data_IF_512562160960
#
_entry.id   IF_512562160960
#
_cell.length_a   1.000
_cell.length_b   1.000
_cell.length_c   1.000
_cell.angle_alpha   90.00
_cell.angle_beta   90.00
_cell.angle_gamma   90.00
#
_symmetry.space_group_name_H-M   'P 1'
#
loop_
_entity.id
_entity.type
_entity.pdbx_description
1 polymer ?
#
# COMPACT_ATOMS: atom_id res chain seq x y z
N UNK A 1 59.42 -17.29 27.26
CA UNK A 1 58.66 -16.28 26.88
C UNK A 1 57.47 -16.67 25.88
N UNK A 2 56.45 -16.62 26.47
CA UNK A 2 55.46 -16.93 26.35
C UNK A 2 54.55 -15.68 24.91
N UNK A 3 54.11 -16.28 23.90
CA UNK A 3 53.70 -15.41 22.52
C UNK A 3 52.51 -15.01 22.91
N UNK A 4 51.77 -13.81 23.29
CA UNK A 4 50.72 -13.90 23.46
C UNK A 4 49.43 -13.95 22.04
N UNK A 5 48.68 -14.78 22.75
CA UNK A 5 47.39 -15.58 21.90
C UNK A 5 46.37 -13.54 21.43
N UNK A 6 46.34 -14.42 19.92
CA UNK A 6 45.32 -13.29 19.29
C UNK A 6 44.15 -13.58 19.71
N UNK A 7 43.06 -12.30 20.22
CA UNK A 7 41.97 -12.36 20.32
C UNK A 7 41.50 -12.42 18.83
N UNK A 8 40.29 -13.52 19.30
CA UNK A 8 39.08 -14.26 18.79
C UNK A 8 38.18 -12.92 18.09
N UNK A 9 38.38 -12.39 17.01
CA UNK A 9 37.68 -11.84 16.37
C UNK A 9 36.19 -12.26 16.65
N UNK A 10 35.11 -11.76 17.47
CA UNK A 10 33.98 -12.86 17.96
C UNK A 10 32.84 -12.70 16.44
N UNK A 11 32.56 -13.41 15.65
CA UNK A 11 31.67 -13.35 14.51
C UNK A 11 30.55 -12.73 15.32
N UNK A 12 29.95 -11.34 15.01
CA UNK A 12 28.72 -10.88 14.97
C UNK A 12 28.28 -11.54 14.69
N UNK A 13 26.84 -11.99 15.72
CA UNK A 13 26.13 -13.45 14.87
C UNK A 13 25.34 -12.21 13.84
N UNK A 14 25.52 -12.81 12.33
CA UNK A 14 24.21 -12.64 11.83
C UNK A 14 23.11 -13.02 11.78
N UNK A 15 22.32 -11.89 12.50
CA UNK A 15 21.08 -11.88 12.59
C UNK A 15 20.04 -12.57 11.39
N UNK A 16 19.48 -13.50 10.90
CA UNK A 16 18.62 -14.11 8.95
C UNK A 16 17.58 -12.77 8.97
N UNK A 17 16.76 -12.80 10.16
CA UNK A 17 16.14 -11.83 10.03
C UNK A 17 16.45 -10.29 9.70
N UNK A 18 17.30 -9.57 10.41
CA UNK A 18 17.87 -8.24 10.10
C UNK A 18 18.80 -8.33 8.81
N UNK A 19 19.09 -9.45 8.28
CA UNK A 19 19.56 -9.24 6.69
C UNK A 19 18.52 -10.05 5.66
N UNK A 20 17.31 -10.48 6.34
CA UNK A 20 16.24 -10.69 5.15
C UNK A 20 15.46 -9.31 5.43
N UNK A 21 15.48 -8.41 6.36
CA UNK A 21 15.16 -6.81 6.44
C UNK A 21 15.67 -5.96 5.33
N UNK A 22 16.89 -6.37 5.61
CA UNK A 22 18.04 -5.20 4.60
C UNK A 22 17.69 -5.50 2.76
N UNK A 23 17.29 -6.45 2.76
CA UNK A 23 17.13 -7.51 1.30
C UNK A 23 15.75 -7.34 1.12
N UNK A 24 14.97 -7.26 1.38
CA UNK A 24 13.60 -6.78 1.06
C UNK A 24 13.26 -4.99 1.36
N UNK A 25 14.49 -4.38 2.27
CA UNK A 25 14.04 -2.91 2.19
C UNK A 25 14.65 -2.46 0.66
N UNK A 26 15.83 -2.89 0.57
CA UNK A 26 16.65 -2.73 -1.01
C UNK A 26 15.96 -3.25 -2.35
N UNK A 27 15.45 -4.16 -1.99
CA UNK A 27 14.74 -4.76 -3.32
C UNK A 27 13.25 -3.95 -3.45
N UNK A 28 12.58 -3.07 -2.11
CA UNK A 28 11.28 -2.49 -2.36
C UNK A 28 12.22 -0.99 -3.23
N UNK A 29 13.06 -0.78 -3.03
CA UNK A 29 13.12 0.66 -3.62
C UNK A 29 13.96 0.65 -5.20
N UNK A 30 14.36 -0.87 -5.37
CA UNK A 30 14.86 -1.15 -7.00
C UNK A 30 13.68 -1.55 -7.52
N UNK A 31 12.76 -1.73 -7.19
CA UNK A 31 11.45 -2.61 -7.79
C UNK A 31 10.43 -1.18 -7.78
N UNK A 32 10.49 -0.02 -6.89
CA UNK A 32 9.55 0.85 -7.34
C UNK A 32 10.89 1.87 -8.25
N UNK A 33 11.51 1.74 -7.94
CA UNK A 33 12.46 3.01 -9.16
C UNK A 33 11.93 2.02 -11.14
N UNK A 34 12.61 0.86 -11.08
CA UNK A 34 12.98 -0.01 -12.17
C UNK A 34 11.59 -0.91 -12.88
N UNK A 35 10.72 -0.72 -11.65
CA UNK A 35 9.66 -2.29 -12.34
C UNK A 35 10.33 -3.61 -12.04
N UNK A 36 9.39 -4.51 -12.02
CA UNK A 36 9.96 -5.85 -12.18
C UNK A 36 10.97 -6.34 -13.27
N UNK A 37 10.47 -6.10 -14.15
CA UNK A 37 11.42 -6.46 -15.46
C UNK A 37 12.90 -5.57 -15.51
N UNK A 38 12.72 -3.90 -15.31
CA UNK A 38 13.88 -3.56 -15.23
C UNK A 38 15.21 -3.15 -13.62
N UNK A 39 14.29 -4.08 -12.66
CA UNK A 39 15.01 -3.78 -11.20
C UNK A 39 16.61 -5.13 -11.42
N UNK A 40 17.34 -4.88 -11.15
CA UNK A 40 18.66 -5.73 -11.24
C UNK A 40 19.29 -6.14 -9.91
N UNK A 41 19.08 -7.92 -9.67
CA UNK A 41 19.77 -8.17 -8.79
C UNK A 41 20.80 -7.67 -7.97
N UNK A 42 21.69 -7.57 -8.95
CA UNK A 42 23.16 -7.13 -8.47
C UNK A 42 22.98 -5.73 -7.77
N UNK A 43 22.47 -4.73 -7.96
CA UNK A 43 21.74 -3.39 -7.45
C UNK A 43 20.70 -3.74 -6.16
N UNK A 44 20.03 -4.46 -5.55
CA UNK A 44 19.45 -4.69 -5.05
C UNK A 44 20.49 -5.41 -3.71
N UNK A 45 21.22 -6.25 -4.17
CA UNK A 45 22.81 -7.13 -3.60
C UNK A 45 23.29 -5.86 -2.67
N UNK A 46 23.77 -5.09 -3.80
CA UNK A 46 25.20 -4.10 -3.68
C UNK A 46 24.53 -3.28 -2.41
N UNK A 47 22.99 -2.49 -2.62
CA UNK A 47 21.98 -1.95 -1.73
C UNK A 47 21.69 -2.60 0.04
N UNK A 48 21.76 -4.04 -0.28
CA UNK A 48 21.89 -4.79 1.34
C UNK A 48 22.59 -5.05 1.33
N UNK A 49 24.32 -4.37 1.07
CA UNK A 49 25.61 -5.13 1.64
C UNK A 49 25.90 -6.57 1.95
N UNK A 50 25.39 -7.24 0.69
CA UNK A 50 25.31 -8.55 0.62
C UNK A 50 26.05 -9.18 -0.27
N UNK A 51 26.35 -10.89 -1.02
CA UNK A 51 26.47 -10.84 -2.00
C UNK A 51 25.25 -11.76 -2.73
N UNK A 52 25.52 -11.76 -4.13
CA UNK A 52 24.24 -12.14 -4.88
C UNK A 52 23.89 -13.29 -4.43
N UNK A 53 24.69 -14.34 -4.50
CA UNK A 53 24.30 -15.86 -3.92
C UNK A 53 23.66 -15.99 -2.68
N UNK A 54 23.84 -14.82 -1.66
CA UNK A 54 23.10 -14.70 -0.84
C UNK A 54 21.88 -14.55 -0.64
N UNK A 55 21.80 -13.32 -1.54
CA UNK A 55 20.13 -13.06 -1.82
C UNK A 55 19.27 -14.27 -2.07
N UNK A 56 19.68 -14.93 -3.05
CA UNK A 56 19.47 -16.32 -3.99
C UNK A 56 19.21 -17.57 -2.91
N UNK A 57 20.29 -17.57 -2.01
CA UNK A 57 20.33 -18.06 -0.86
C UNK A 57 18.41 -18.34 -0.16
N UNK A 58 18.28 -16.99 0.74
CA UNK A 58 17.13 -16.27 1.08
C UNK A 58 15.93 -16.36 0.31
N UNK A 59 16.18 -15.80 -0.81
CA UNK A 59 14.74 -16.11 -2.03
C UNK A 59 14.73 -16.93 -2.73
N UNK A 60 15.87 -17.24 -3.75
CA UNK A 60 15.16 -18.41 -4.48
C UNK A 60 15.74 -17.75 -5.90
N UNK A 61 14.84 -16.73 -6.17
CA UNK A 61 14.82 -16.13 -7.19
C UNK A 61 14.36 -14.26 -7.28
N UNK A 62 14.33 -13.85 -8.27
CA UNK A 62 13.67 -12.40 -8.32
C UNK A 62 12.50 -12.27 -8.09
N UNK A 63 11.41 -13.35 -8.94
CA UNK A 63 10.04 -13.11 -8.78
C UNK A 63 9.76 -13.72 -7.25
N UNK A 64 9.90 -14.48 -6.62
CA UNK A 64 9.85 -14.47 -5.57
C UNK A 64 10.09 -13.34 -4.10
N UNK A 65 11.45 -12.76 -4.68
CA UNK A 65 11.93 -11.88 -3.77
C UNK A 65 10.84 -10.30 -4.00
N UNK A 66 10.16 -10.17 -5.54
CA UNK A 66 9.04 -9.54 -5.74
C UNK A 66 7.91 -9.60 -5.15
N UNK A 67 7.05 -10.82 -4.92
CA UNK A 67 6.35 -11.38 -4.25
C UNK A 67 6.31 -10.86 -2.76
N UNK A 68 7.32 -11.38 -1.78
CA UNK A 68 7.73 -11.54 -0.37
C UNK A 68 7.84 -10.01 -0.71
N UNK A 69 8.32 -8.44 -1.21
CA UNK A 69 8.55 -7.61 -1.31
C UNK A 69 7.20 -6.78 -1.10
N UNK A 70 5.77 -6.94 -1.94
CA UNK A 70 4.24 -7.27 -2.44
C UNK A 70 3.64 -7.17 -0.72
N UNK A 71 3.57 -8.62 -0.44
CA UNK A 71 3.38 -9.21 1.05
C UNK A 71 3.75 -8.33 2.03
N UNK A 72 4.94 -8.18 2.52
CA UNK A 72 5.36 -7.17 3.64
C UNK A 72 4.83 -5.61 3.62
N UNK A 73 4.78 -5.17 2.54
CA UNK A 73 4.19 -3.98 1.89
C UNK A 73 2.66 -3.80 2.39
N UNK A 74 2.01 -4.81 1.81
CA UNK A 74 0.48 -5.52 2.23
C UNK A 74 0.41 -5.02 4.17
N UNK A 75 1.59 -6.26 4.49
CA UNK A 75 1.08 -6.13 5.56
C UNK A 75 1.02 -5.21 6.44
N UNK A 76 2.61 -4.22 6.64
CA UNK A 76 2.60 -2.77 6.95
C UNK A 76 1.48 -2.21 6.71
N UNK A 77 0.95 -1.84 5.48
CA UNK A 77 -0.55 -0.64 5.50
C UNK A 77 -1.61 -1.52 6.27
N UNK A 78 -1.55 -2.64 6.40
CA UNK A 78 -2.50 -3.22 6.93
C UNK A 78 -2.70 -3.12 8.79
N UNK A 79 -1.37 -3.52 9.41
CA UNK A 79 -1.21 -3.27 10.72
C UNK A 79 -1.39 -1.64 10.74
N UNK A 80 -0.70 -0.70 9.40
CA UNK A 80 -1.15 0.69 10.20
C UNK A 80 -2.65 1.12 10.22
N UNK A 81 -3.13 0.26 9.53
CA UNK A 81 -5.03 0.47 9.83
C UNK A 81 -5.60 -0.08 10.93
N UNK A 82 -4.94 -0.60 11.57
CA UNK A 82 -5.46 -1.41 13.31
C UNK A 82 -5.80 -0.39 13.83
N UNK A 83 -7.30 -0.50 14.32
CA UNK A 83 -7.90 0.16 15.33
C UNK A 83 -8.43 1.91 14.41
N UNK A 84 -8.16 1.79 12.87
CA UNK A 84 -8.74 2.88 12.31
C UNK A 84 -10.37 2.60 12.07
N UNK A 85 -11.21 3.51 12.57
CA UNK A 85 -12.54 3.62 12.45
C UNK A 85 -13.20 3.51 10.84
N UNK A 86 -13.93 2.52 11.13
CA UNK A 86 -14.85 2.37 9.80
C UNK A 86 -15.28 4.09 8.99
N UNK A 87 -15.21 4.60 9.62
CA UNK A 87 -16.07 6.01 9.31
C UNK A 87 -14.78 6.08 7.76
N UNK A 88 -15.70 6.65 6.77
CA UNK A 88 -14.68 7.17 5.62
C UNK A 88 -14.30 8.53 5.48
N UNK A 89 -14.92 9.51 6.48
CA UNK A 89 -14.81 10.76 6.32
C UNK A 89 -13.06 10.71 7.53
N UNK A 90 -13.06 9.50 8.17
CA UNK A 90 -11.68 9.56 8.78
C UNK A 90 -10.74 8.53 8.22
N UNK A 91 -11.07 7.59 7.64
CA UNK A 91 -10.09 6.87 6.84
C UNK A 91 -9.78 6.96 5.73
N UNK A 92 -10.48 7.42 4.71
CA UNK A 92 -9.85 8.43 3.36
C UNK A 92 -8.88 9.39 3.98
N UNK A 93 -8.50 10.29 4.69
CA UNK A 93 -7.71 11.17 4.93
C UNK A 93 -6.65 10.40 5.42
N UNK A 94 -6.90 9.57 6.17
CA UNK A 94 -5.94 8.50 6.52
C UNK A 94 -4.93 7.71 5.90
N UNK A 95 -5.90 6.91 5.09
CA UNK A 95 -5.48 6.22 3.78
C UNK A 95 -4.47 7.16 2.42
N UNK A 96 -5.07 8.54 1.99
CA UNK A 96 -4.19 9.34 1.53
C UNK A 96 -3.08 9.72 2.10
N UNK A 97 -2.99 10.27 3.64
CA UNK A 97 -1.46 10.40 4.11
C UNK A 97 -0.65 9.36 3.85
N UNK A 98 -1.05 7.95 4.08
CA UNK A 98 0.05 7.09 4.03
C UNK A 98 0.48 6.77 2.95
N UNK A 99 -0.08 7.37 1.78
CA UNK A 99 -0.06 6.71 0.36
C UNK A 99 1.29 7.89 0.05
N UNK A 100 1.02 9.49 0.77
CA UNK A 100 1.59 10.54 0.44
C UNK A 100 3.41 10.10 1.05
N UNK A 101 3.30 9.46 2.41
CA UNK A 101 4.30 8.72 2.64
C UNK A 101 5.05 7.39 2.19
N UNK A 102 4.36 6.95 1.82
CA UNK A 102 4.73 5.40 0.97
C UNK A 102 4.36 5.59 -0.28
N UNK A 103 5.23 6.40 -1.38
CA UNK A 103 4.96 6.95 -2.81
C UNK A 103 5.80 5.30 -3.50
N UNK A 104 6.36 4.44 -2.69
CA UNK A 104 7.19 3.13 -3.01
C UNK A 104 6.14 2.03 -3.52
N UNK A 105 5.14 2.03 -2.59
CA UNK A 105 4.16 1.27 -2.65
C UNK A 105 3.02 1.43 -4.25
N UNK A 106 2.83 2.98 -4.48
CA UNK A 106 2.05 3.00 -5.62
C UNK A 106 2.63 3.19 -6.64
N UNK A 107 4.01 3.20 -6.85
CA UNK A 107 5.05 3.03 -7.84
C UNK A 107 4.81 1.43 -8.25
N UNK A 108 4.54 0.67 -7.16
CA UNK A 108 4.67 -0.80 -7.14
C UNK A 108 3.78 -1.06 -8.24
N UNK A 109 2.72 -0.41 -7.69
CA UNK A 109 1.15 -1.11 -8.26
C UNK A 109 0.79 -0.59 -9.44
N UNK A 110 1.82 0.50 -9.94
CA UNK A 110 1.67 1.00 -11.34
C UNK A 110 2.75 0.42 -12.26
N UNK A 111 3.91 -0.14 -12.02
CA UNK A 111 4.92 -0.99 -13.10
C UNK A 111 3.81 -2.44 -12.64
N UNK A 112 3.35 -2.72 -11.74
CA UNK A 112 2.75 -4.21 -11.94
C UNK A 112 1.53 -3.93 -13.23
N UNK A 113 0.81 -3.07 -12.68
CA UNK A 113 -0.73 -2.99 -13.97
C UNK A 113 0.07 -2.64 -15.49
N UNK A 114 1.33 -2.05 -15.79
CA UNK A 114 1.79 -1.88 -16.81
C UNK A 114 2.91 -3.07 -17.40
N UNK A 115 3.15 -3.82 -16.56
CA UNK A 115 3.40 -4.71 -17.23
C UNK A 115 2.56 -6.12 -17.03
N UNK A 116 1.86 -5.99 -16.68
CA UNK A 116 0.76 -7.35 -16.28
C UNK A 116 -0.27 -7.11 -16.94
N UNK A 117 -0.14 -6.19 -18.37
CA UNK A 117 -1.43 -5.69 -19.09
C UNK A 117 -2.69 -5.91 -18.35
N UNK A 118 -2.97 -5.64 -16.89
CA UNK A 118 -3.85 -5.68 -16.43
C UNK A 118 -4.76 -6.97 -16.20
N UNK A 119 -3.81 -7.95 -16.61
CA UNK A 119 -4.29 -9.29 -16.95
C UNK A 119 -3.64 -10.14 -15.92
N UNK A 120 -2.48 -9.96 -15.29
CA UNK A 120 -1.51 -10.75 -13.92
C UNK A 120 -1.39 -10.06 -12.79
N UNK A 121 -2.49 -10.38 -11.82
CA UNK A 121 -1.57 -10.05 -10.01
C UNK A 121 -1.11 -10.66 -9.71
N UNK A 122 -0.07 -10.39 -9.25
CA UNK A 122 1.19 -11.07 -8.45
C UNK A 122 0.48 -11.51 -6.94
N UNK A 123 0.42 -12.56 -6.88
CA UNK A 123 0.08 -13.14 -5.46
C UNK A 123 -1.70 -12.85 -5.44
N UNK A 124 -2.13 -13.00 -6.90
CA UNK A 124 -3.70 -13.01 -6.65
C UNK A 124 -4.39 -13.82 -5.34
N UNK A 125 -4.38 -14.45 -4.97
CA UNK A 125 -5.32 -15.21 -4.43
C UNK A 125 -5.14 -14.97 -2.79
N UNK A 126 -3.69 -14.25 -2.37
CA UNK A 126 -3.82 -13.81 -1.23
C UNK A 126 -4.49 -12.12 -1.43
N UNK A 127 -4.10 -11.57 -1.93
CA UNK A 127 -4.78 -10.29 -2.69
C UNK A 127 -6.33 -10.55 -2.69
N UNK A 128 -7.23 -11.02 -3.43
CA UNK A 128 -8.28 -11.45 -3.43
C UNK A 128 -9.29 -11.94 -2.45
N UNK A 129 -8.17 -12.37 -1.23
CA UNK A 129 -8.81 -12.83 -0.13
C UNK A 129 -9.22 -11.02 0.65
N UNK A 130 -7.94 -10.50 0.06
CA UNK A 130 -7.88 -9.01 1.19
C UNK A 130 -8.75 -8.43 0.61
N UNK A 131 -9.39 -8.03 -0.75
CA UNK A 131 -10.69 -7.60 -1.42
C UNK A 131 -12.07 -8.12 -0.81
N UNK A 132 -12.13 -9.09 -0.54
CA UNK A 132 -13.32 -9.78 0.09
C UNK A 132 -13.18 -9.18 1.68
N UNK A 133 -12.36 -9.19 2.23
CA UNK A 133 -12.42 -8.37 3.52
C UNK A 133 -12.76 -6.79 3.68
N UNK A 134 -12.03 -6.52 2.54
CA UNK A 134 -12.26 -4.66 2.23
C UNK A 134 -13.75 -4.34 2.02
N UNK A 135 -14.24 -5.72 0.89
CA UNK A 135 -15.57 -5.26 0.94
C UNK A 135 -16.72 -5.55 1.95
N UNK A 136 -16.53 -6.80 2.65
CA UNK A 136 -17.12 -6.55 4.35
C UNK A 136 -16.98 -5.62 4.28
N UNK A 137 -15.92 -5.00 5.31
CA UNK A 137 -15.71 -3.50 5.80
C UNK A 137 -17.24 -2.69 5.32
N UNK A 138 -16.46 -2.52 3.70
CA UNK A 138 -17.69 -1.66 3.01
C UNK A 138 -19.15 -1.98 3.27
N UNK A 139 -19.57 -2.98 3.19
CA UNK A 139 -21.26 -3.46 3.55
C UNK A 139 -21.14 -3.52 5.02
N UNK A 140 -20.61 -3.53 5.91
CA UNK A 140 -20.48 -3.06 7.32
C UNK A 140 -20.85 -1.45 7.95
N UNK A 141 -20.09 -0.79 6.89
CA UNK A 141 -20.61 0.69 6.83
C UNK A 141 -21.72 1.25 6.47
N UNK A 142 -21.98 0.42 5.53
CA UNK A 142 -23.16 0.38 4.62
C UNK A 142 -24.40 0.44 5.51
N UNK A 143 -24.27 -0.81 6.35
CA UNK A 143 -25.16 -1.36 7.05
C UNK A 143 -25.23 -0.13 8.41
N UNK A 144 -24.25 0.06 8.88
CA UNK A 144 -24.29 1.09 9.79
C UNK A 144 -24.87 2.80 9.40
N UNK A 145 -24.95 3.01 7.96
CA UNK A 145 -25.40 4.21 7.60
C UNK A 145 -24.12 5.18 7.80
N UNK A 146 -22.90 4.65 7.68
CA UNK A 146 -22.16 5.65 7.14
C UNK A 146 -21.26 5.62 5.25
N UNK A 147 -22.15 4.89 5.09
CA UNK A 147 -21.97 4.70 3.86
C UNK A 147 -23.59 4.62 2.77
N UNK A 148 -23.89 4.85 1.67
CA UNK A 148 -25.20 4.79 1.19
C UNK A 148 -25.21 3.11 0.81
N UNK A 149 -26.05 2.75 0.87
CA UNK A 149 -26.46 1.39 0.51
C UNK A 149 -26.50 1.26 -0.68
N UNK A 150 -27.24 2.20 -1.33
CA UNK A 150 -27.54 2.36 -2.81
C UNK A 150 -26.60 2.38 -3.63
N UNK A 151 -24.89 2.04 -3.30
CA UNK A 151 -23.69 1.99 -4.12
C UNK A 151 -23.40 0.70 -4.01
N UNK A 152 -23.37 0.26 -5.27
CA UNK A 152 -22.51 -1.17 -4.87
C UNK A 152 -21.26 -1.32 -4.47
N UNK A 153 -20.58 -2.47 -3.35
CA UNK A 153 -19.61 -1.70 -2.48
C UNK A 153 -18.38 -1.98 -2.98
N UNK A 154 -17.90 -2.76 -4.73
CA UNK A 154 -17.10 -2.83 -4.73
C UNK A 154 -16.68 -1.77 -5.80
N UNK A 155 -17.69 -0.77 -6.29
CA UNK A 155 -17.37 0.54 -7.13
C UNK A 155 -17.16 1.20 -5.46
N UNK A 156 -17.15 1.71 -4.97
CA UNK A 156 -17.55 2.19 -3.79
C UNK A 156 -15.82 1.82 -2.91
N UNK A 157 -15.62 0.60 -2.99
CA UNK A 157 -14.03 0.50 -2.44
C UNK A 157 -13.18 1.17 -3.90
N UNK A 158 -13.34 0.75 -4.86
CA UNK A 158 -12.73 1.57 -6.40
C UNK A 158 -12.29 2.84 -6.05
N UNK A 159 -13.26 3.55 -5.93
CA UNK A 159 -13.51 5.18 -6.17
C UNK A 159 -12.68 5.88 -4.75
N UNK A 160 -12.63 5.04 -3.31
CA UNK A 160 -11.89 5.32 -2.37
C UNK A 160 -11.01 5.07 -2.34
N UNK A 161 -10.22 3.81 -3.38
CA UNK A 161 -8.86 4.12 -3.43
C UNK A 161 -8.47 4.66 -4.89
N UNK A 162 -9.30 4.84 -5.89
CA UNK A 162 -8.70 6.22 -6.48
C UNK A 162 -8.51 7.67 -5.92
N UNK A 163 -9.29 8.47 -4.35
CA UNK A 163 -9.12 9.10 -4.24
C UNK A 163 -8.30 9.58 -3.68
N UNK A 164 -7.60 8.52 -3.04
CA UNK A 164 -6.83 8.87 -1.98
C UNK A 164 -5.34 8.01 -2.48
N UNK A 165 -5.25 7.58 -3.79
CA UNK A 165 -4.17 7.05 -4.69
C UNK A 165 -3.25 8.08 -5.86
N UNK A 166 -4.89 8.44 -6.59
CA UNK A 166 -4.41 9.14 -7.94
C UNK A 166 -3.59 10.26 -7.97
N UNK A 167 -3.61 10.93 -7.06
CA UNK A 167 -2.72 12.01 -6.22
C UNK A 167 -1.30 11.76 -6.54
N UNK A 168 -0.90 11.23 -6.56
CA UNK A 168 0.90 10.00 -6.29
C UNK A 168 0.77 9.30 -7.55
N UNK A 169 -0.14 8.39 -8.07
CA UNK A 169 -0.05 7.97 -9.53
C UNK A 169 0.25 8.96 -10.26
N UNK A 170 -0.74 10.10 -10.04
CA UNK A 170 -0.16 11.24 -11.64
C UNK A 170 0.39 12.46 -11.00
N UNK A 171 0.89 12.71 -10.52
CA UNK A 171 1.66 13.52 -9.66
C UNK A 171 1.83 15.04 -10.71
N UNK A 172 2.02 15.13 -11.66
CA UNK A 172 1.76 15.79 -12.79
C UNK A 172 0.74 16.47 -13.18
N UNK A 173 -0.80 15.17 -13.29
CA UNK A 173 -2.36 15.70 -13.71
C UNK A 173 -2.45 16.28 -12.13
N UNK A 174 -2.08 15.95 -11.27
CA UNK A 174 -2.50 16.47 -9.87
C UNK A 174 -1.79 18.08 -9.87
N UNK A 175 -0.18 17.95 -9.89
CA UNK A 175 0.28 19.96 -10.53
C UNK A 175 -0.81 20.38 -11.00
N UNK A 176 -1.25 20.24 -12.70
CA UNK A 176 -2.21 20.40 -13.63
C UNK A 176 -3.25 21.50 -12.99
N UNK A 177 -4.09 20.37 -12.50
CA UNK A 177 -5.43 20.52 -11.94
C UNK A 177 -5.58 21.45 -10.67
N UNK A 178 -4.24 21.82 -9.84
CA UNK A 178 -3.92 22.08 -8.44
C UNK A 178 -2.66 23.12 -8.41
N UNK A 179 -2.22 23.11 -9.00
CA UNK A 179 -1.14 23.92 -9.22
C UNK A 179 -0.12 24.39 -8.17
N UNK A 180 0.27 22.72 -7.53
CA UNK A 180 0.60 22.16 -6.02
C UNK A 180 1.17 21.28 -6.25
N UNK A 181 2.51 21.06 -6.30
CA UNK A 181 3.01 19.84 -6.03
C UNK A 181 2.41 18.53 -4.96
N UNK A 182 2.17 17.49 -4.95
CA UNK A 182 1.79 16.67 -4.36
C UNK A 182 2.69 16.24 -2.81
N UNK A 183 4.06 17.12 -2.88
CA UNK A 183 4.48 16.93 -1.71
C UNK A 183 4.36 18.03 -0.86
N UNK A 184 3.96 19.04 -1.08
CA UNK A 184 3.41 20.81 -0.77
C UNK A 184 2.53 20.04 0.73
N UNK A 185 2.91 20.10 1.65
CA UNK A 185 2.31 20.13 3.23
C UNK A 185 1.10 20.78 3.08
N UNK A 186 1.08 22.22 2.39
CA UNK A 186 -0.57 22.85 2.10
C UNK A 186 -1.70 21.74 1.29
N UNK A 187 -0.95 21.45 0.28
CA UNK A 187 -2.23 20.89 -0.51
C UNK A 187 -2.23 19.10 -0.08
N UNK A 188 -1.64 19.07 0.92
CA UNK A 188 -1.98 17.44 1.56
C UNK A 188 -2.53 17.78 2.30
N UNK A 189 -2.87 19.39 3.21
CA UNK A 189 -3.97 19.08 4.43
C UNK A 189 -4.93 19.26 3.40
N UNK A 190 -5.11 20.12 2.97
CA UNK A 190 -6.30 20.77 1.87
C UNK A 190 -7.13 19.75 1.39
N UNK A 191 -5.97 18.63 0.81
CA UNK A 191 -6.78 17.74 0.19
C UNK A 191 -7.52 16.60 1.22
N UNK A 192 -6.69 16.23 2.40
CA UNK A 192 -7.15 15.45 3.39
C UNK A 192 -8.26 16.03 4.00
N UNK A 193 -8.65 17.28 4.18
CA UNK A 193 -9.88 18.18 4.28
C UNK A 193 -11.03 17.84 3.37
N UNK A 194 -10.55 18.05 2.36
CA UNK A 194 -11.73 18.21 0.88
C UNK A 194 -11.81 16.36 1.10
N UNK A 195 -10.98 15.26 1.14
CA UNK A 195 -11.41 14.16 1.54
C UNK A 195 -12.66 13.65 2.77
N UNK A 196 -12.24 14.34 3.76
CA UNK A 196 -13.15 14.41 4.50
C UNK A 196 -14.59 14.95 4.73
N UNK A 197 -14.78 16.05 4.17
CA UNK A 197 -15.64 16.32 3.50
C UNK A 197 -16.67 16.07 2.49
N UNK A 198 -15.62 15.38 1.63
CA UNK A 198 -16.42 14.58 0.41
C UNK A 198 -16.94 12.99 0.83
N UNK A 199 -16.15 12.46 1.88
CA UNK A 199 -16.76 11.52 2.23
C UNK A 199 -18.40 11.34 3.12
N UNK A 200 -18.72 13.04 3.22
CA UNK A 200 -20.08 13.09 4.15
C UNK A 200 -20.72 13.08 2.94
N UNK A 201 -20.89 12.92 1.51
CA UNK A 201 -21.56 13.26 0.36
C UNK A 201 -21.96 11.48 -0.05
N UNK A 202 -21.25 10.41 1.13
CA UNK A 202 -21.77 8.94 0.88
C UNK A 202 -23.02 8.91 1.67
N UNK A 203 -22.73 9.20 2.58
CA UNK A 203 -23.75 9.08 3.58
C UNK A 203 -25.26 8.73 3.21
N UNK A 204 -26.10 8.16 3.78
CA UNK A 204 -27.53 8.30 3.14
C UNK A 204 -28.07 10.10 3.83
N UNK A 205 -28.85 10.10 2.91
CA UNK A 205 -29.89 11.33 2.80
C UNK A 205 -30.67 11.36 4.28
N UNK A 206 -29.91 12.45 5.53
CA UNK A 206 -31.61 12.13 6.41
C UNK A 206 -33.03 11.91 6.19
N UNK A 207 -33.35 11.26 6.40
CA UNK A 207 -34.72 11.60 5.87
C UNK A 207 -35.77 10.96 5.15
N UNK A 208 -35.32 10.18 4.25
CA UNK A 208 -36.00 8.88 3.68
C UNK A 208 -35.56 7.66 4.08
N UNK A 209 -36.58 7.23 5.22
CA UNK A 209 -37.48 6.23 5.92
C UNK A 209 -38.44 5.87 4.75
N UNK A 210 -38.28 4.73 3.73
CA UNK A 210 -39.41 4.30 2.99
C UNK A 210 -40.40 4.13 4.43
N UNK A 211 -41.55 4.87 4.38
CA UNK A 211 -42.72 4.50 4.65
C UNK A 211 -43.52 4.00 3.12
N UNK A 212 -43.09 2.35 2.87
CA UNK A 212 -43.39 1.23 2.15
C UNK A 212 -44.76 0.80 3.00
N UNK A 213 -45.90 1.88 2.59
CA UNK A 213 -47.08 1.13 3.54
C UNK A 213 -47.22 -0.71 2.78
N UNK A 214 -47.61 -1.00 4.07
CA UNK A 214 -48.67 -1.99 3.96
C UNK A 214 -50.20 -1.56 4.29
N UNK A 215 -50.73 -1.58 3.03
CA UNK A 215 -51.74 -0.68 2.82
C UNK A 215 -52.28 -1.70 2.27
N UNK A 216 -53.61 -2.76 2.44
CA UNK A 216 -54.47 -3.85 1.52
C UNK A 216 -53.52 -5.20 0.72
#
# INVERSE_FOLDING_TARGET
>A
MAKPAKPNGGAVGRNPERTRGRILSAALREFAANGFAGARVDAIARRAVINKRMLYHYFGNKEHLFREVLRRKITERQSSAEGLSGDPAESLPFWFKLSCRDTDWVRLLEWEALQGGGKKVIDEKSRRALATRALGRIRKQQALGYLSGEFEPGHLLLAMRSLTTFPMAFPQLTRLFTNRSVSDPHFQRKYAEFLKKFAAAFRPAVGRRNKTNYEN
#
